data_IF_400007484410
#
_entry.id   IF_400007484410
#
_cell.length_a   1.000
_cell.length_b   1.000
_cell.length_c   1.000
_cell.angle_alpha   90.00
_cell.angle_beta   90.00
_cell.angle_gamma   90.00
#
_symmetry.space_group_name_H-M   'P 1'
#
loop_
_entity.id
_entity.type
_entity.pdbx_description
1 polymer ?
#
# COMPACT_ATOMS: atom_id res chain seq x y z
N UNK A 1 9.96 25.94 46.78
CA UNK A 1 11.18 25.67 46.47
C UNK A 1 11.30 24.28 45.64
N UNK A 2 10.68 23.71 44.54
CA UNK A 2 10.97 22.49 44.16
C UNK A 2 10.86 22.97 42.57
N UNK A 3 12.21 22.40 41.80
CA UNK A 3 12.05 22.73 40.28
C UNK A 3 11.54 21.08 39.62
N UNK A 4 11.03 21.80 38.84
CA UNK A 4 10.31 20.47 37.78
C UNK A 4 10.89 20.67 36.37
N UNK A 5 11.52 20.24 35.80
CA UNK A 5 11.93 20.21 34.20
C UNK A 5 10.87 19.30 33.57
N UNK A 6 10.80 20.14 32.52
CA UNK A 6 9.95 19.70 31.48
C UNK A 6 10.63 19.18 30.08
N UNK A 7 11.15 18.12 29.85
CA UNK A 7 11.57 17.88 29.02
C UNK A 7 10.93 17.45 27.66
N UNK A 8 10.87 18.39 26.65
CA UNK A 8 10.38 17.72 25.04
C UNK A 8 11.63 16.69 24.94
N UNK A 9 10.36 15.84 24.91
CA UNK A 9 10.78 14.46 23.72
C UNK A 9 10.00 14.17 22.61
N UNK A 10 10.84 14.63 21.74
CA UNK A 10 10.43 14.21 20.11
C UNK A 10 10.51 13.00 19.85
N UNK A 11 9.45 12.20 19.81
CA UNK A 11 9.32 11.08 19.06
C UNK A 11 8.78 11.15 17.53
N UNK A 12 9.70 11.09 16.55
CA UNK A 12 9.68 10.69 14.90
C UNK A 12 9.75 9.37 15.07
N UNK A 13 8.29 8.45 14.54
CA UNK A 13 8.22 6.96 14.03
C UNK A 13 8.33 7.02 13.20
N UNK A 14 9.72 7.00 12.69
CA UNK A 14 9.88 6.49 10.80
C UNK A 14 9.99 4.73 11.28
N UNK A 15 8.70 4.31 10.02
CA UNK A 15 8.20 3.38 10.26
C UNK A 15 9.08 2.68 8.56
N UNK A 16 10.20 1.82 9.27
CA UNK A 16 10.68 1.25 8.46
C UNK A 16 9.95 -0.12 7.71
N UNK A 17 9.62 -0.09 6.56
CA UNK A 17 8.99 -1.03 5.45
C UNK A 17 9.76 -2.15 5.05
N UNK A 18 10.74 -2.98 5.72
CA UNK A 18 11.21 -4.18 6.13
C UNK A 18 10.80 -5.07 4.90
N UNK A 19 11.12 -5.35 3.07
CA UNK A 19 10.56 -6.39 2.43
C UNK A 19 11.58 -7.21 2.69
N UNK A 20 10.86 -8.65 2.86
CA UNK A 20 11.26 -9.86 3.30
C UNK A 20 12.01 -10.30 1.72
N UNK A 21 12.66 -10.71 1.15
CA UNK A 21 13.29 -10.97 -0.25
C UNK A 21 13.49 -12.36 0.31
N UNK A 22 12.61 -13.59 0.05
CA UNK A 22 12.64 -15.02 0.02
C UNK A 22 13.43 -15.30 -1.35
N UNK A 23 15.12 -15.54 -0.92
CA UNK A 23 15.95 -15.90 -1.87
C UNK A 23 15.71 -17.57 -2.23
N UNK A 24 15.38 -18.54 -2.57
CA UNK A 24 15.53 -19.90 -2.75
C UNK A 24 16.81 -20.20 -3.50
N UNK A 25 17.35 -20.61 -2.51
CA UNK A 25 19.07 -21.09 -3.23
C UNK A 25 18.61 -22.27 -3.81
N UNK A 26 18.76 -22.39 -5.24
CA UNK A 26 18.83 -23.79 -5.83
C UNK A 26 20.82 -24.09 -5.81
N UNK A 27 20.24 -25.64 -5.71
CA UNK A 27 21.43 -26.14 -5.61
C UNK A 27 21.99 -26.72 -6.65
N UNK A 28 22.86 -26.45 -6.60
CA UNK A 28 23.96 -26.73 -7.99
C UNK A 28 24.82 -28.38 -7.92
N UNK A 29 24.62 -29.31 -7.97
CA UNK A 29 25.31 -30.57 -8.17
C UNK A 29 25.96 -30.32 -9.20
N UNK A 30 27.77 -30.23 -8.81
CA UNK A 30 28.40 -30.34 -10.07
C UNK A 30 29.56 -31.67 -9.70
N UNK A 31 29.41 -32.21 -10.44
CA UNK A 31 30.14 -33.50 -10.03
C UNK A 31 31.46 -32.89 -10.28
N UNK A 32 32.41 -33.71 -9.69
CA UNK A 32 33.80 -34.06 -9.56
C UNK A 32 34.48 -35.06 -9.84
N UNK A 33 35.17 -35.41 -10.74
CA UNK A 33 36.06 -36.42 -11.10
C UNK A 33 37.73 -36.37 -10.49
N UNK A 34 37.88 -37.20 -9.64
CA UNK A 34 39.12 -37.11 -9.48
C UNK A 34 40.17 -38.57 -9.43
N UNK A 35 41.05 -38.17 -10.85
CA UNK A 35 41.73 -38.41 -11.03
C UNK A 35 42.86 -38.48 -9.68
N UNK A 36 43.51 -39.86 -9.29
CA UNK A 36 44.60 -40.10 -8.50
C UNK A 36 45.52 -40.89 -9.21
N UNK A 37 46.62 -40.35 -9.99
CA UNK A 37 47.82 -41.05 -9.86
C UNK A 37 48.54 -41.40 -9.03
N UNK A 38 48.82 -42.83 -8.79
CA UNK A 38 50.33 -42.84 -8.08
C UNK A 38 51.36 -44.19 -8.80
N UNK A 39 52.02 -43.50 -8.93
CA UNK A 39 53.29 -44.55 -9.28
C UNK A 39 54.51 -45.15 -8.14
N UNK A 40 54.39 -46.33 -8.04
CA UNK A 40 55.37 -46.89 -6.91
C UNK A 40 55.76 -48.05 -7.16
N UNK A 41 57.04 -48.51 -7.30
CA UNK A 41 57.31 -50.04 -7.80
C UNK A 41 57.57 -51.22 -6.91
N UNK A 42 57.37 -52.47 -6.71
CA UNK A 42 58.19 -53.84 -6.49
C UNK A 42 57.21 -54.94 -6.35
N UNK A 43 58.15 -55.98 -6.86
CA UNK A 43 57.93 -57.29 -6.49
C UNK A 43 56.42 -58.33 -5.70
N UNK A 44 56.31 -59.08 -7.01
CA UNK A 44 56.58 -60.76 -6.69
C UNK A 44 55.97 -61.65 -7.76
N UNK A 45 56.26 -62.66 -8.32
CA UNK A 45 55.65 -63.18 -8.43
C UNK A 45 54.69 -64.45 -7.90
N UNK A 46 53.46 -64.74 -8.07
CA UNK A 46 53.09 -65.52 -7.99
C UNK A 46 51.54 -66.43 -8.95
N UNK A 47 51.85 -67.09 -9.24
CA UNK A 47 51.04 -68.32 -10.03
C UNK A 47 49.52 -68.53 -9.37
N UNK A 48 48.57 -67.37 -9.24
CA UNK A 48 46.97 -67.86 -8.84
C UNK A 48 45.92 -67.70 -9.81
N UNK A 49 45.18 -68.63 -10.77
CA UNK A 49 44.09 -68.83 -11.43
C UNK A 49 43.14 -67.87 -10.84
N UNK A 50 43.23 -66.68 -11.06
CA UNK A 50 42.44 -65.76 -10.56
C UNK A 50 41.47 -65.52 -11.95
N UNK A 51 40.25 -66.34 -11.95
CA UNK A 51 38.48 -65.97 -12.84
C UNK A 51 38.65 -64.30 -12.96
N UNK A 52 38.73 -63.94 -14.07
CA UNK A 52 38.95 -62.48 -14.64
C UNK A 52 37.44 -62.01 -13.72
N UNK A 53 37.14 -61.26 -13.14
CA UNK A 53 36.07 -60.94 -12.48
C UNK A 53 35.16 -60.56 -13.85
N UNK A 54 34.64 -61.31 -14.44
CA UNK A 54 32.89 -61.51 -15.34
C UNK A 54 32.09 -60.05 -14.61
N UNK A 55 32.49 -58.73 -15.03
CA UNK A 55 30.98 -57.72 -15.24
C UNK A 55 29.97 -58.61 -15.30
N UNK A 56 29.19 -58.56 -14.72
CA UNK A 56 27.85 -59.50 -15.32
C UNK A 56 27.64 -58.36 -16.71
N UNK A 57 27.51 -59.64 -17.80
CA UNK A 57 27.61 -59.00 -19.27
C UNK A 57 26.42 -59.36 -19.19
N UNK A 58 25.71 -58.10 -19.39
CA UNK A 58 24.37 -58.25 -19.83
C UNK A 58 24.38 -58.91 -21.56
N UNK A 59 25.43 -58.68 -22.00
CA UNK A 59 25.49 -58.95 -23.69
C UNK A 59 26.10 -61.05 -23.81
N UNK A 60 26.33 -61.32 -22.29
CA UNK A 60 26.92 -63.04 -22.66
C UNK A 60 25.85 -63.72 -22.59
N UNK A 61 25.46 -63.89 -23.72
CA UNK A 61 24.10 -65.21 -23.92
C UNK A 61 23.02 -64.48 -24.72
N UNK A 62 23.11 -63.65 -25.18
CA UNK A 62 21.83 -62.73 -26.01
C UNK A 62 22.25 -62.52 -27.77
N UNK A 63 21.61 -62.93 -28.86
CA UNK A 63 21.71 -62.69 -29.88
C UNK A 63 22.38 -61.25 -29.91
N UNK A 64 23.07 -60.80 -30.90
CA UNK A 64 23.24 -59.58 -31.70
C UNK A 64 22.56 -58.67 -31.67
N UNK A 65 21.41 -59.22 -32.63
CA UNK A 65 19.94 -58.68 -32.62
C UNK A 65 18.99 -58.18 -31.50
N UNK A 66 19.01 -59.54 -30.50
CA UNK A 66 18.29 -58.74 -29.09
C UNK A 66 19.50 -57.51 -28.44
N UNK A 67 20.85 -57.56 -28.63
CA UNK A 67 20.99 -56.50 -27.78
C UNK A 67 21.01 -54.93 -28.63
N UNK A 68 20.47 -54.77 -30.30
CA UNK A 68 20.19 -53.83 -30.93
C UNK A 68 19.12 -53.37 -30.53
N UNK A 69 18.04 -54.71 -30.24
CA UNK A 69 16.40 -54.66 -29.72
C UNK A 69 16.40 -53.83 -28.85
N UNK A 70 17.26 -54.13 -27.41
CA UNK A 70 17.03 -53.15 -26.13
C UNK A 70 17.77 -52.20 -26.58
N UNK A 71 18.91 -51.58 -26.82
CA UNK A 71 19.38 -50.42 -26.91
C UNK A 71 18.12 -49.91 -28.17
N UNK A 72 17.45 -49.79 -29.18
CA UNK A 72 16.52 -49.07 -29.61
C UNK A 72 15.14 -49.06 -28.33
N UNK A 73 15.27 -50.36 -28.00
CA UNK A 73 13.69 -49.52 -26.76
C UNK A 73 14.24 -48.71 -25.80
N UNK A 74 15.86 -48.61 -25.21
CA UNK A 74 16.39 -48.13 -24.31
C UNK A 74 16.63 -46.80 -24.82
N UNK A 75 16.70 -46.36 -26.23
CA UNK A 75 17.12 -45.15 -26.54
C UNK A 75 15.14 -44.79 -26.78
N UNK A 76 14.49 -45.02 -27.32
CA UNK A 76 12.70 -44.50 -27.62
C UNK A 76 12.66 -43.98 -26.03
N UNK A 77 12.81 -44.91 -25.03
CA UNK A 77 12.19 -44.68 -23.86
C UNK A 77 13.32 -43.35 -23.22
N UNK A 78 14.42 -43.56 -23.55
CA UNK A 78 15.04 -41.76 -22.78
C UNK A 78 14.42 -40.70 -23.95
N UNK A 79 14.45 -40.99 -25.28
CA UNK A 79 13.86 -39.99 -26.20
C UNK A 79 12.86 -39.48 -25.88
N UNK A 80 11.85 -40.57 -25.43
CA UNK A 80 10.30 -40.18 -24.33
C UNK A 80 10.02 -39.42 -23.24
N UNK A 81 11.28 -39.82 -22.08
CA UNK A 81 11.96 -38.83 -21.18
C UNK A 81 12.10 -37.76 -21.52
N UNK A 82 13.23 -37.23 -22.47
CA UNK A 82 13.64 -36.30 -23.17
C UNK A 82 12.41 -35.31 -23.53
N UNK A 83 11.70 -35.70 -24.08
CA UNK A 83 10.73 -34.99 -24.41
C UNK A 83 9.88 -34.50 -23.38
N UNK A 84 9.45 -35.09 -22.63
CA UNK A 84 8.44 -35.00 -21.33
C UNK A 84 9.33 -33.74 -20.63
N UNK A 85 10.00 -33.84 -20.36
CA UNK A 85 11.31 -32.85 -19.61
C UNK A 85 11.69 -31.46 -20.57
N UNK A 86 11.66 -31.75 -21.76
CA UNK A 86 11.88 -30.24 -22.90
C UNK A 86 10.20 -29.65 -22.62
N UNK A 87 9.63 -30.24 -23.11
CA UNK A 87 7.76 -30.01 -22.66
C UNK A 87 7.68 -28.96 -21.07
N UNK A 88 7.76 -29.92 -19.96
CA UNK A 88 8.01 -29.53 -19.09
C UNK A 88 8.63 -28.01 -19.07
N UNK A 89 9.86 -27.93 -19.11
CA UNK A 89 10.87 -26.89 -19.42
C UNK A 89 10.28 -25.95 -20.17
N UNK A 90 9.74 -26.11 -21.37
CA UNK A 90 9.33 -24.99 -22.20
C UNK A 90 7.96 -24.72 -21.21
N UNK A 91 7.54 -25.16 -20.58
CA UNK A 91 6.08 -24.53 -19.71
C UNK A 91 6.42 -23.60 -18.65
N UNK A 92 7.79 -24.42 -17.84
CA UNK A 92 8.27 -23.24 -17.02
C UNK A 92 8.98 -22.22 -17.44
N UNK A 93 9.67 -21.85 -18.59
CA UNK A 93 9.86 -21.14 -19.49
C UNK A 93 9.31 -19.89 -19.95
N UNK A 94 7.76 -20.41 -20.01
CA UNK A 94 6.63 -20.00 -20.22
C UNK A 94 6.25 -18.65 -18.99
N UNK A 95 6.19 -19.74 -17.79
CA UNK A 95 5.78 -19.33 -16.71
C UNK A 95 6.73 -18.21 -16.32
N UNK A 96 8.18 -18.56 -16.22
CA UNK A 96 9.12 -17.30 -16.00
C UNK A 96 8.47 -15.95 -16.54
N UNK A 97 8.59 -16.08 -18.12
CA UNK A 97 8.11 -14.70 -18.88
C UNK A 97 6.58 -13.92 -18.28
N UNK A 98 5.75 -14.68 -17.84
CA UNK A 98 4.87 -14.33 -17.54
C UNK A 98 5.00 -13.86 -16.26
N UNK A 99 5.94 -14.53 -15.14
CA UNK A 99 5.82 -14.03 -13.85
C UNK A 99 6.72 -12.60 -14.09
N UNK A 100 8.06 -12.44 -14.72
CA UNK A 100 9.16 -11.64 -15.09
C UNK A 100 7.86 -9.92 -15.78
N UNK A 101 6.70 -10.16 -16.65
CA UNK A 101 6.06 -9.14 -17.33
C UNK A 101 4.80 -8.85 -15.97
N UNK A 102 4.70 -9.63 -15.26
CA UNK A 102 3.81 -9.23 -13.98
C UNK A 102 4.71 -8.40 -13.03
N UNK A 103 6.06 -9.06 -13.16
CA UNK A 103 6.99 -8.49 -11.80
C UNK A 103 7.72 -6.86 -12.60
N UNK A 104 7.60 -6.19 -13.65
CA UNK A 104 7.60 -5.31 -14.38
C UNK A 104 6.59 -4.39 -14.68
N UNK A 105 5.28 -4.55 -14.66
CA UNK A 105 4.21 -3.75 -14.19
C UNK A 105 4.41 -3.46 -12.92
N UNK A 106 4.22 -4.52 -11.58
CA UNK A 106 4.31 -4.04 -10.40
C UNK A 106 5.60 -2.93 -10.10
N UNK A 107 6.70 -3.26 -10.69
CA UNK A 107 7.87 -2.35 -10.62
C UNK A 107 7.48 -0.86 -10.72
N UNK A 108 6.66 -0.66 -12.17
CA UNK A 108 6.39 0.68 -12.61
C UNK A 108 5.04 1.02 -11.59
N UNK A 109 4.00 0.38 -11.25
CA UNK A 109 3.09 0.74 -10.46
C UNK A 109 3.84 0.99 -8.88
N UNK A 110 4.86 0.91 -8.55
CA UNK A 110 5.69 0.77 -7.03
C UNK A 110 6.06 2.32 -7.54
N UNK A 111 6.94 2.29 -8.59
CA UNK A 111 7.90 3.68 -9.15
C UNK A 111 6.50 4.82 -8.76
N UNK A 112 5.06 4.78 -9.28
CA UNK A 112 4.27 5.48 -9.36
C UNK A 112 3.17 5.94 -7.95
N UNK A 113 4.03 5.07 -7.38
CA UNK A 113 2.98 4.92 -5.65
C UNK A 113 4.09 5.75 -4.83
N UNK A 114 6.20 5.30 -5.23
CA UNK A 114 6.52 6.38 -4.40
C UNK A 114 6.17 7.94 -4.79
N UNK A 115 6.19 8.18 -6.20
CA UNK A 115 6.13 9.56 -6.77
C UNK A 115 4.91 10.29 -6.10
N UNK A 116 3.87 9.20 -6.08
CA UNK A 116 2.26 10.07 -5.51
C UNK A 116 2.69 10.04 -3.45
N UNK A 117 3.52 9.69 -3.08
CA UNK A 117 4.43 9.34 -2.08
C UNK A 117 4.77 10.80 -1.50
N UNK A 118 5.95 10.96 -2.22
CA UNK A 118 6.71 12.10 -2.29
C UNK A 118 6.32 13.20 -2.59
N UNK A 119 5.10 13.38 -3.43
CA UNK A 119 4.54 14.27 -3.61
C UNK A 119 3.18 14.87 -2.49
N UNK A 120 2.58 13.66 -2.19
CA UNK A 120 2.18 14.05 -0.81
C UNK A 120 2.83 14.33 0.84
N UNK A 121 3.86 13.93 0.84
CA UNK A 121 4.95 14.42 1.70
C UNK A 121 5.57 16.04 1.61
N UNK A 122 5.44 16.08 -0.16
CA UNK A 122 5.80 17.84 -0.30
C UNK A 122 4.57 18.56 0.00
N UNK A 123 3.13 18.47 -0.10
CA UNK A 123 2.22 19.01 0.31
C UNK A 123 2.26 18.82 1.87
N UNK A 124 2.36 17.86 2.47
CA UNK A 124 2.26 18.14 4.23
C UNK A 124 2.98 18.77 4.82
N UNK A 125 4.01 18.77 4.30
CA UNK A 125 5.47 20.00 4.78
C UNK A 125 4.66 21.54 3.90
N UNK A 126 3.80 21.87 2.97
CA UNK A 126 3.74 22.61 2.77
C UNK A 126 2.97 23.20 4.19
N UNK A 127 1.36 22.20 4.64
CA UNK A 127 0.59 22.78 5.24
C UNK A 127 1.04 23.06 6.66
N UNK A 128 2.17 22.29 6.85
CA UNK A 128 2.91 22.45 8.25
C UNK A 128 3.48 23.76 7.88
N UNK A 129 4.38 24.47 6.97
CA UNK A 129 4.53 25.80 6.80
C UNK A 129 3.99 26.65 6.83
N UNK A 130 2.55 26.40 6.40
CA UNK A 130 1.75 27.34 6.12
C UNK A 130 1.03 27.52 7.54
N UNK A 131 0.87 26.27 8.53
CA UNK A 131 0.51 26.22 9.84
C UNK A 131 1.10 27.36 10.97
N UNK A 132 2.58 26.80 10.63
CA UNK A 132 3.66 28.00 11.43
C UNK A 132 3.56 29.14 10.88
N UNK A 133 3.39 29.55 9.51
CA UNK A 133 3.21 31.18 9.27
C UNK A 133 1.76 31.58 9.86
N UNK A 134 0.53 31.00 9.93
CA UNK A 134 -0.40 31.25 10.27
C UNK A 134 -0.15 31.66 12.21
N UNK A 135 0.15 30.83 12.65
CA UNK A 135 0.63 30.76 13.69
C UNK A 135 1.35 31.42 14.51
N UNK A 136 2.42 32.14 13.81
CA UNK A 136 3.46 33.40 13.78
C UNK A 136 2.74 34.60 13.57
N UNK A 137 1.78 34.91 12.22
CA UNK A 137 0.82 35.76 12.18
C UNK A 137 -0.09 36.28 13.60
N UNK A 138 -0.77 35.00 13.78
CA UNK A 138 -2.00 35.03 15.05
C UNK A 138 -0.75 35.54 16.49
N UNK A 139 -0.35 35.32 16.74
CA UNK A 139 0.83 35.49 18.12
C UNK A 139 1.03 36.78 17.98
N UNK A 140 1.53 37.29 16.76
CA UNK A 140 1.91 38.81 16.49
C UNK A 140 0.85 39.98 16.37
N UNK A 141 -0.53 39.27 16.04
CA UNK A 141 -1.84 40.30 16.18
C UNK A 141 -2.13 40.16 17.80
N UNK A 142 -2.10 38.89 18.71
CA UNK A 142 -2.50 38.58 19.50
C UNK A 142 -1.76 39.94 20.73
N UNK A 143 0.25 39.60 20.18
CA UNK A 143 0.69 40.47 21.04
C UNK A 143 0.32 41.94 20.71
N UNK A 144 -0.11 42.73 19.45
CA UNK A 144 -0.25 44.05 18.83
C UNK A 144 -2.08 44.04 19.82
N UNK A 145 -2.57 43.39 20.14
CA UNK A 145 -4.28 43.74 20.80
C UNK A 145 -3.76 43.52 22.05
N UNK A 146 -3.03 43.04 22.68
CA UNK A 146 -2.96 42.95 24.36
C UNK A 146 -2.23 44.22 24.04
N UNK A 147 -0.79 45.07 23.61
CA UNK A 147 -0.63 45.67 23.69
C UNK A 147 -1.72 47.29 23.61
N UNK A 148 -2.58 47.24 22.74
CA UNK A 148 -3.50 48.43 22.52
C UNK A 148 -4.64 48.22 23.83
N UNK A 149 -4.36 47.11 23.89
CA UNK A 149 -5.52 46.59 25.15
C UNK A 149 -4.85 47.64 26.36
N UNK A 150 -3.81 46.77 26.35
CA UNK A 150 -2.95 47.59 27.95
C UNK A 150 -3.11 49.18 27.71
N UNK A 151 -2.94 49.75 26.71
CA UNK A 151 -2.49 50.93 27.01
C UNK A 151 -3.97 51.78 26.94
N UNK A 152 -5.12 51.14 26.43
CA UNK A 152 -6.42 51.68 26.12
C UNK A 152 -7.05 51.58 27.74
N UNK A 153 -7.08 50.11 28.18
CA UNK A 153 -7.31 49.88 29.53
C UNK A 153 -7.32 51.03 30.72
N UNK A 154 -6.66 51.52 30.86
CA UNK A 154 -6.18 53.16 31.80
C UNK A 154 -7.41 53.82 31.45
N UNK A 155 -8.00 54.06 30.37
CA UNK A 155 -8.93 54.65 29.80
C UNK A 155 -11.02 54.41 29.45
N UNK A 156 -10.60 53.16 29.54
CA UNK A 156 -11.69 52.57 29.69
C UNK A 156 -12.56 51.73 30.91
N UNK A 157 -11.51 51.98 31.85
CA UNK A 157 -12.18 51.17 33.45
C UNK A 157 -13.26 51.65 34.07
N UNK A 158 -13.51 53.21 33.68
CA UNK A 158 -14.58 53.89 33.94
C UNK A 158 -15.71 53.73 33.38
N UNK A 159 -15.80 52.43 32.13
CA UNK A 159 -17.41 53.05 31.03
C UNK A 159 -17.99 51.42 31.52
N UNK A 160 -19.52 51.65 32.32
CA UNK A 160 -20.09 50.31 32.15
C UNK A 160 -20.82 49.39 30.80
N UNK A 161 -20.52 50.01 29.96
CA UNK A 161 -21.09 49.59 28.98
C UNK A 161 -19.64 48.38 27.97
N UNK A 162 -18.74 49.14 28.18
CA UNK A 162 -17.32 48.47 27.59
C UNK A 162 -17.40 46.88 28.37
N UNK A 163 -17.86 46.88 30.07
CA UNK A 163 -17.77 46.12 30.65
C UNK A 163 -18.96 44.89 30.52
N UNK A 164 -20.09 45.05 30.25
CA UNK A 164 -21.44 44.41 29.64
C UNK A 164 -21.29 44.02 28.68
N UNK A 165 -20.16 44.52 27.41
CA UNK A 165 -20.08 43.85 26.27
C UNK A 165 -19.07 42.95 26.17
N UNK A 166 -17.71 43.06 26.78
CA UNK A 166 -16.82 41.90 27.31
C UNK A 166 -17.26 40.76 27.84
N UNK A 167 -18.09 40.94 29.37
CA UNK A 167 -18.92 39.61 29.56
C UNK A 167 -19.66 39.03 28.55
N UNK A 168 -20.36 39.75 27.54
CA UNK A 168 -21.43 38.92 26.66
C UNK A 168 -20.06 37.88 25.55
N UNK A 169 -19.00 38.56 25.04
CA UNK A 169 -18.02 37.91 24.36
C UNK A 169 -17.23 37.04 24.94
N UNK A 170 -17.39 36.77 26.45
CA UNK A 170 -16.63 35.66 26.98
C UNK A 170 -17.26 34.68 27.24
N UNK A 171 -18.97 34.80 27.14
CA UNK A 171 -19.89 33.97 27.40
C UNK A 171 -20.21 33.29 26.04
N UNK A 172 -19.99 34.07 24.87
CA UNK A 172 -19.97 33.45 23.59
C UNK A 172 -18.65 32.87 23.51
N UNK A 173 -17.63 33.11 24.10
CA UNK A 173 -16.16 32.05 23.76
C UNK A 173 -16.31 30.80 24.93
N UNK A 174 -17.30 30.57 25.74
CA UNK A 174 -17.17 29.46 26.42
C UNK A 174 -18.18 28.78 25.53
N UNK A 175 -19.36 29.17 25.23
CA UNK A 175 -20.40 28.21 24.10
C UNK A 175 -19.58 27.63 22.80
N UNK A 176 -18.53 28.23 22.40
CA UNK A 176 -17.63 28.09 21.04
C UNK A 176 -17.02 27.05 21.91
N UNK A 177 -16.40 27.04 22.90
CA UNK A 177 -15.43 25.91 23.74
C UNK A 177 -15.87 24.42 23.85
N UNK A 178 -17.35 24.84 24.47
CA UNK A 178 -17.86 24.02 24.89
C UNK A 178 -18.82 23.06 23.19
N UNK A 179 -18.63 23.83 22.35
CA UNK A 179 -19.67 22.91 20.97
C UNK A 179 -18.57 22.65 20.19
N UNK A 180 -17.15 22.83 20.44
CA UNK A 180 -15.77 22.44 19.93
C UNK A 180 -15.74 21.08 20.90
N UNK A 181 -15.71 21.11 22.24
CA UNK A 181 -15.71 20.17 22.65
C UNK A 181 -16.63 19.08 22.59
N UNK A 182 -17.84 19.39 22.51
CA UNK A 182 -18.89 18.43 21.99
C UNK A 182 -18.70 17.85 20.37
N UNK A 183 -17.96 18.39 19.78
CA UNK A 183 -17.63 18.00 18.54
C UNK A 183 -16.58 16.88 18.67
N UNK A 184 -15.43 17.30 19.23
CA UNK A 184 -14.17 16.16 19.81
C UNK A 184 -15.21 15.28 20.46
N UNK A 185 -16.27 14.98 21.10
CA UNK A 185 -16.17 14.13 21.56
C UNK A 185 -17.20 13.33 20.72
N UNK A 186 -17.92 14.06 19.91
CA UNK A 186 -18.87 13.60 18.97
C UNK A 186 -17.53 12.53 17.84
N UNK A 187 -16.74 12.90 17.23
CA UNK A 187 -15.62 12.08 16.94
C UNK A 187 -14.84 11.01 17.00
N UNK A 188 -14.71 11.40 18.98
CA UNK A 188 -14.87 10.26 19.93
C UNK A 188 -15.42 9.30 19.89
N UNK A 189 -17.05 9.51 19.76
CA UNK A 189 -18.29 8.59 20.04
C UNK A 189 -18.20 7.65 18.54
N UNK A 190 -17.61 8.40 17.89
CA UNK A 190 -17.80 7.86 16.13
C UNK A 190 -16.01 7.06 15.70
N UNK A 191 -15.15 7.58 16.36
CA UNK A 191 -13.62 6.86 15.92
C UNK A 191 -14.05 5.49 17.05
N UNK A 192 -14.58 5.42 18.50
CA UNK A 192 -15.28 4.43 19.34
C UNK A 192 -15.99 3.30 19.19
N UNK A 193 -17.04 4.19 17.96
CA UNK A 193 -18.52 3.25 17.52
C UNK A 193 -17.98 2.64 16.29
N UNK A 194 -16.67 3.13 15.25
CA UNK A 194 -15.99 2.73 14.27
C UNK A 194 -15.35 1.74 14.73
N UNK A 195 -14.26 1.83 16.10
CA UNK A 195 -13.40 0.57 17.05
C UNK A 195 -14.55 -0.44 17.29
N UNK A 196 -16.27 0.03 17.74
CA UNK A 196 -16.81 -1.05 18.55
C UNK A 196 -17.35 -2.00 17.52
N UNK A 197 -17.99 -1.15 16.61
CA UNK A 197 -18.66 -1.40 15.22
C UNK A 197 -17.38 -2.50 14.59
N UNK A 198 -16.11 -2.35 14.90
CA UNK A 198 -15.16 -3.04 14.14
C UNK A 198 -14.67 -4.00 15.17
N UNK A 199 -15.30 -3.99 16.25
CA UNK A 199 -14.49 -4.82 17.33
C UNK A 199 -14.93 -4.76 18.37
N UNK A 200 -16.22 -5.84 18.70
CA UNK A 200 -16.16 -6.83 19.86
C UNK A 200 -15.68 -8.10 19.53
N UNK A 201 -14.62 -8.17 19.09
CA UNK A 201 -13.94 -9.30 18.63
C UNK A 201 -12.44 -9.21 18.90
N UNK A 202 -12.19 -8.11 19.68
CA UNK A 202 -10.49 -7.68 20.17
C UNK A 202 -10.17 -8.46 21.36
N UNK A 203 -10.40 -10.09 20.95
CA UNK A 203 -9.91 -10.79 21.93
C UNK A 203 -9.44 -12.25 21.44
N UNK A 204 -9.33 -12.38 20.19
CA UNK A 204 -9.15 -13.65 19.54
C UNK A 204 -8.48 -13.01 17.79
N UNK A 205 -6.89 -12.75 17.95
CA UNK A 205 -6.11 -13.13 16.76
C UNK A 205 -6.71 -12.79 15.56
N UNK A 206 -6.32 -11.87 14.77
CA UNK A 206 -6.57 -11.54 13.34
C UNK A 206 -7.74 -11.38 13.17
N UNK A 207 -8.08 -9.93 12.35
CA UNK A 207 -9.52 -9.94 11.96
C UNK A 207 -10.31 -11.03 10.99
N UNK A 208 -11.07 -11.19 11.67
CA UNK A 208 -11.82 -12.72 10.65
C UNK A 208 -12.10 -11.74 9.27
N UNK A 209 -11.54 -12.91 8.45
CA UNK A 209 -11.77 -12.24 6.73
C UNK A 209 -13.56 -12.22 6.69
N UNK A 210 -14.72 -12.46 7.36
CA UNK A 210 -15.71 -11.83 7.35
C UNK A 210 -16.15 -10.14 8.00
N UNK A 211 -15.20 -10.30 9.04
CA UNK A 211 -15.16 -8.57 9.50
C UNK A 211 -14.44 -7.63 8.57
N UNK A 212 -13.80 -8.33 7.88
CA UNK A 212 -13.00 -7.54 6.45
C UNK A 212 -14.10 -7.22 5.10
N UNK A 213 -14.96 -8.20 4.98
CA UNK A 213 -16.34 -8.52 4.14
C UNK A 213 -16.84 -7.26 4.18
N UNK A 214 -17.62 -7.12 5.79
CA UNK A 214 -18.92 -6.38 6.10
C UNK A 214 -17.71 -5.12 5.66
N UNK A 215 -16.81 -4.33 6.91
CA UNK A 215 -16.02 -3.71 6.30
C UNK A 215 -16.03 -2.74 4.64
N UNK A 216 -15.36 -3.90 3.94
CA UNK A 216 -15.60 -3.12 2.50
C UNK A 216 -16.91 -3.21 1.97
N UNK A 217 -17.66 -4.13 2.52
CA UNK A 217 -19.41 -3.96 1.79
C UNK A 217 -19.98 -2.49 2.24
N UNK A 218 -19.78 -2.03 3.48
CA UNK A 218 -20.57 -1.28 4.31
C UNK A 218 -19.64 -0.10 3.62
N UNK A 219 -18.40 0.09 3.41
CA UNK A 219 -17.88 1.29 2.59
C UNK A 219 -18.15 1.46 1.21
N UNK A 220 -18.39 0.08 0.24
CA UNK A 220 -18.87 0.46 -0.89
C UNK A 220 -20.09 0.43 -1.13
N UNK A 221 -21.23 0.48 -0.16
CA UNK A 221 -22.46 1.29 0.24
C UNK A 221 -22.44 2.54 0.42
N UNK A 222 -21.86 2.77 1.12
CA UNK A 222 -21.68 4.30 0.93
C UNK A 222 -20.86 4.65 0.19
N UNK A 223 -19.94 4.23 -0.42
CA UNK A 223 -19.61 4.83 -1.66
C UNK A 223 -20.47 4.55 -3.15
N UNK A 224 -21.37 3.54 -2.72
CA UNK A 224 -22.67 3.68 -4.46
C UNK A 224 -24.09 4.80 -3.51
N UNK A 225 -23.97 4.98 -2.38
CA UNK A 225 -25.01 6.21 -1.70
C UNK A 225 -24.34 7.40 -2.03
N UNK A 226 -23.37 7.59 -1.92
CA UNK A 226 -22.65 9.01 -2.34
C UNK A 226 -22.53 9.24 -4.28
N UNK A 227 -22.44 7.98 -4.74
CA UNK A 227 -22.47 8.43 -5.93
C UNK A 227 -23.58 8.71 -7.06
N UNK A 228 -24.84 8.34 -6.14
CA UNK A 228 -26.24 7.82 -6.17
C UNK A 228 -26.44 9.24 -6.06
N UNK A 229 -26.36 10.09 -4.77
CA UNK A 229 -26.34 11.44 -4.82
C UNK A 229 -25.93 12.65 -5.36
N UNK A 230 -24.30 12.10 -5.27
CA UNK A 230 -23.96 12.80 -6.67
C UNK A 230 -24.60 12.55 -8.60
N UNK A 231 -24.76 11.73 -8.66
CA UNK A 231 -25.39 11.46 -9.70
C UNK A 231 -26.84 12.49 -10.08
N UNK A 232 -27.55 12.06 -8.87
CA UNK A 232 -28.55 13.30 -9.14
C UNK A 232 -28.64 14.62 -8.95
N UNK A 233 -27.21 14.74 -8.29
CA UNK A 233 -26.51 16.43 -8.21
C UNK A 233 -26.79 17.10 -9.71
N UNK A 234 -25.68 15.94 -10.39
CA UNK A 234 -25.50 16.16 -11.74
C UNK A 234 -26.70 16.04 -12.55
N UNK A 235 -27.67 14.94 -12.71
CA UNK A 235 -28.96 15.08 -13.44
C UNK A 235 -30.11 16.40 -12.88
N UNK A 236 -30.11 16.69 -11.92
CA UNK A 236 -30.76 18.36 -11.46
C UNK A 236 -30.11 19.52 -11.82
N UNK A 237 -28.64 19.40 -11.68
CA UNK A 237 -27.96 20.42 -12.46
C UNK A 237 -28.17 20.38 -13.90
N UNK A 238 -28.06 19.63 -14.72
CA UNK A 238 -28.33 19.31 -16.21
C UNK A 238 -29.61 19.71 -16.25
N UNK A 239 -30.75 19.34 -15.78
CA UNK A 239 -31.92 19.36 -16.08
C UNK A 239 -32.45 21.05 -16.02
N UNK A 240 -31.71 21.67 -14.75
CA UNK A 240 -31.61 23.31 -15.10
C UNK A 240 -31.07 23.57 -15.70
N UNK A 241 -29.82 23.38 -16.39
CA UNK A 241 -29.03 23.90 -17.69
C UNK A 241 -29.82 24.12 -18.93
N UNK A 242 -30.54 22.65 -18.79
CA UNK A 242 -31.34 22.47 -19.98
C UNK A 242 -32.66 23.62 -19.98
N UNK A 243 -33.31 23.70 -18.90
CA UNK A 243 -34.29 24.68 -18.51
C UNK A 243 -33.91 25.92 -18.99
N UNK A 244 -33.02 26.19 -18.34
CA UNK A 244 -32.27 27.77 -18.70
C UNK A 244 -32.28 27.71 -20.09
N UNK A 245 -31.42 26.66 -20.71
CA UNK A 245 -31.08 26.91 -22.26
C UNK A 245 -32.44 27.07 -22.64
N UNK A 246 -33.21 26.33 -22.76
CA UNK A 246 -34.90 26.85 -23.06
C UNK A 246 -35.01 28.12 -22.84
N UNK A 247 -34.92 28.76 -21.94
CA UNK A 247 -35.76 29.92 -21.21
C UNK A 247 -34.62 31.31 -21.95
N UNK A 248 -33.64 30.75 -22.04
CA UNK A 248 -31.94 31.55 -22.83
C UNK A 248 -32.37 31.77 -24.72
N UNK A 249 -32.98 30.66 -25.15
CA UNK A 249 -33.42 30.37 -26.13
C UNK A 249 -34.93 31.08 -26.74
N UNK A 250 -35.75 30.85 -25.89
CA UNK A 250 -36.76 31.83 -25.68
C UNK A 250 -36.53 33.72 -25.41
N UNK A 251 -35.89 33.54 -25.16
CA UNK A 251 -35.47 34.80 -24.94
C UNK A 251 -34.87 35.47 -26.17
N UNK A 252 -33.88 34.80 -26.71
CA UNK A 252 -33.67 35.01 -28.02
C UNK A 252 -34.50 35.28 -28.92
N UNK A 253 -35.90 34.43 -28.96
CA UNK A 253 -36.94 34.18 -29.82
C UNK A 253 -37.91 35.43 -29.46
N UNK A 254 -37.57 35.75 -28.94
CA UNK A 254 -39.45 37.00 -28.20
C UNK A 254 -38.99 38.26 -29.21
N UNK A 255 -40.60 38.43 -28.82
CA UNK A 255 -40.95 38.89 -30.48
C UNK A 255 -40.32 40.31 -31.14
N UNK A 256 -40.06 40.46 -31.95
CA UNK A 256 -38.94 41.55 -32.36
C UNK A 256 -40.23 42.56 -33.23
N UNK A 257 -40.36 43.58 -31.66
CA UNK A 257 -41.54 44.80 -32.52
C UNK A 257 -40.53 45.55 -33.08
N UNK A 258 -41.05 45.23 -34.32
CA UNK A 258 -40.52 46.32 -35.80
C UNK A 258 -41.64 46.99 -35.78
N UNK A 259 -42.25 48.54 -35.40
CA UNK A 259 -43.03 49.43 -36.52
C UNK A 259 -44.41 48.98 -36.29
N UNK A 260 -44.95 49.77 -35.69
CA UNK A 260 -46.10 50.94 -35.84
C UNK A 260 -46.09 51.93 -35.38
#
# INVERSE_FOLDING_TARGET
MFQSSHQSVSTSTSAAVTTSSSSTTTTQTSSSLVVASRSGTTSSVSTAVSVAPKLPSEIAGKTVEEIIKEWNAELQERTGKFRKQANAIAEWDRRILHNRDVLLRLEIEVAKVVETQANLERQLELIETHQDEVDKALQSMEGEAEHIYKDERGLLLDDEAASTRDAMYEQAEFIEREMEQMTEQIKSIIQTLNASQGGELEASEAMTPLDAVVKILNNQLSSLMWIDEKAEEFWTRIQKLASQGLVADRQLVGPKYWMS
#
